data_IF_288979690038
#
_entry.id   IF_288979690038
#
_cell.length_a   1.000
_cell.length_b   1.000
_cell.length_c   1.000
_cell.angle_alpha   90.00
_cell.angle_beta   90.00
_cell.angle_gamma   90.00
#
_symmetry.space_group_name_H-M   'P 1'
#
loop_
_entity.id
_entity.type
_entity.pdbx_description
1 polymer ?
#
# COMPACT_ATOMS: atom_id res chain seq x y z
N UNK A 1 4.65 20.10 20.95
CA UNK A 1 3.44 20.55 20.82
C UNK A 1 3.01 20.36 19.30
N UNK A 2 2.51 19.32 18.74
CA UNK A 2 2.50 19.34 17.57
C UNK A 2 1.36 20.20 16.60
N UNK A 3 1.63 21.25 15.96
CA UNK A 3 1.00 22.15 15.22
C UNK A 3 -0.47 21.85 14.66
N UNK A 4 -1.59 22.26 15.33
CA UNK A 4 -2.67 21.50 15.13
C UNK A 4 -3.11 22.37 13.61
N UNK A 5 -3.43 21.43 12.52
CA UNK A 5 -4.00 21.94 11.34
C UNK A 5 -4.87 22.27 11.24
N UNK A 6 -5.61 23.74 10.70
CA UNK A 6 -6.45 24.11 10.84
C UNK A 6 -7.11 24.81 9.44
N UNK A 7 -8.47 25.21 9.09
CA UNK A 7 -8.73 25.18 7.49
C UNK A 7 -8.48 26.84 7.16
N UNK A 8 -8.28 27.47 8.30
CA UNK A 8 -7.37 28.81 8.34
C UNK A 8 -5.81 28.29 7.63
N UNK A 9 -5.11 27.67 7.89
CA UNK A 9 -3.89 27.66 7.25
C UNK A 9 -3.74 26.62 6.45
N UNK A 10 -4.77 26.20 6.04
CA UNK A 10 -4.69 25.02 4.63
C UNK A 10 -5.03 26.11 3.85
N UNK A 11 -6.10 27.30 3.49
CA UNK A 11 -6.45 28.16 2.90
C UNK A 11 -5.37 29.12 2.64
N UNK A 12 -4.45 29.29 3.69
CA UNK A 12 -3.10 30.50 3.24
C UNK A 12 -2.03 29.18 2.55
N UNK A 13 -2.20 28.32 2.30
CA UNK A 13 -1.48 27.20 1.50
C UNK A 13 -1.55 27.03 0.52
N UNK A 14 -2.77 27.25 -0.11
CA UNK A 14 -3.16 27.26 -1.79
C UNK A 14 -3.66 28.76 -2.53
N UNK A 15 -3.32 28.97 -3.35
CA UNK A 15 -4.16 29.72 -4.40
C UNK A 15 -5.43 29.79 -3.87
N UNK A 16 -6.25 30.95 -3.73
CA UNK A 16 -7.51 31.14 -3.43
C UNK A 16 -8.72 30.26 -4.64
N UNK A 17 -8.03 30.11 -5.92
CA UNK A 17 -9.09 29.14 -6.76
C UNK A 17 -8.67 27.87 -6.76
N UNK A 18 -8.17 27.02 -6.06
CA UNK A 18 -7.20 25.24 -6.38
C UNK A 18 -7.95 25.46 -4.45
N UNK A 19 -8.16 26.54 -3.68
CA UNK A 19 -8.77 26.09 -2.31
C UNK A 19 -10.09 26.39 -2.92
N UNK A 20 -10.68 26.82 -3.17
CA UNK A 20 -12.45 27.52 -3.60
C UNK A 20 -12.48 25.59 -4.23
N UNK A 21 -11.94 25.35 -4.99
CA UNK A 21 -12.30 24.17 -5.68
C UNK A 21 -12.26 22.66 -4.76
N UNK A 22 -11.34 22.97 -4.28
CA UNK A 22 -10.91 21.64 -2.95
C UNK A 22 -11.66 21.74 -2.58
N UNK A 23 -12.25 22.83 -1.71
CA UNK A 23 -13.06 23.15 -0.78
C UNK A 23 -14.77 22.43 -0.84
N UNK A 24 -14.98 22.68 -2.67
CA UNK A 24 -15.95 21.64 -3.60
C UNK A 24 -16.10 20.71 -3.15
N UNK A 25 -14.96 19.71 -3.38
CA UNK A 25 -14.88 18.53 -3.34
C UNK A 25 -15.25 17.47 -2.14
N UNK A 26 -14.76 18.35 -1.09
CA UNK A 26 -14.48 18.01 0.65
C UNK A 26 -16.38 18.49 0.66
N UNK A 27 -17.08 19.31 0.99
CA UNK A 27 -18.32 19.30 0.73
C UNK A 27 -19.25 18.59 0.12
N UNK A 28 -18.53 18.31 -1.15
CA UNK A 28 -19.54 16.83 -1.93
C UNK A 28 -19.24 15.74 -1.25
N UNK A 29 -18.25 15.24 -0.60
CA UNK A 29 -17.75 14.53 -0.16
C UNK A 29 -17.25 13.20 -0.76
N UNK A 30 -16.47 13.94 -1.60
CA UNK A 30 -15.91 13.19 -3.05
C UNK A 30 -14.34 12.70 -2.20
N UNK A 31 -14.06 13.01 -0.98
CA UNK A 31 -13.03 12.15 -0.08
C UNK A 31 -13.16 10.98 0.24
N UNK A 32 -12.71 9.81 0.21
CA UNK A 32 -13.01 8.61 0.39
C UNK A 32 -11.83 7.80 1.09
N UNK A 33 -12.27 7.12 1.93
CA UNK A 33 -10.92 5.65 2.48
C UNK A 33 -9.91 6.34 3.04
N UNK A 34 -10.13 7.73 4.43
CA UNK A 34 -9.61 8.32 4.92
C UNK A 34 -9.00 7.61 6.08
N UNK A 35 -7.49 7.13 6.01
CA UNK A 35 -6.62 6.51 6.74
C UNK A 35 -5.46 6.90 7.40
N UNK A 36 -4.74 6.58 8.71
CA UNK A 36 -3.98 7.25 9.08
C UNK A 36 -2.96 5.95 9.45
N UNK A 37 -1.51 6.03 8.95
CA UNK A 37 -0.66 5.15 9.23
C UNK A 37 0.05 5.67 9.99
N UNK A 38 0.54 5.06 11.44
CA UNK A 38 1.34 4.98 12.77
C UNK A 38 2.44 4.88 12.00
N UNK A 39 2.58 4.39 11.29
CA UNK A 39 4.51 3.50 10.94
C UNK A 39 5.35 4.54 10.34
N UNK A 40 4.28 5.16 9.26
CA UNK A 40 4.91 6.50 8.49
C UNK A 40 4.65 7.63 8.83
N UNK A 41 3.71 8.09 9.79
CA UNK A 41 2.76 9.08 10.14
C UNK A 41 2.46 9.86 9.18
N UNK A 42 1.35 9.30 8.51
CA UNK A 42 1.15 9.59 7.02
C UNK A 42 -0.29 9.39 6.55
N UNK A 43 -1.31 10.18 6.44
CA UNK A 43 -2.72 9.79 6.15
C UNK A 43 -2.91 9.72 4.66
N UNK A 44 -3.85 8.81 3.84
CA UNK A 44 -4.39 8.21 2.55
C UNK A 44 -5.78 8.71 2.54
N UNK A 45 -5.94 8.72 1.37
CA UNK A 45 -6.57 9.09 0.97
C UNK A 45 -7.40 9.09 -0.37
N UNK A 46 -8.16 8.71 -1.03
CA UNK A 46 -8.95 8.98 -2.58
C UNK A 46 -9.86 9.93 -2.89
N UNK A 47 -9.66 10.79 -3.72
CA UNK A 47 -10.51 12.27 -4.05
C UNK A 47 -11.13 11.35 -5.73
N UNK A 48 -12.64 11.37 -5.71
CA UNK A 48 -13.31 11.81 -6.97
C UNK A 48 -13.14 12.59 -7.51
N UNK A 49 -12.77 13.09 -9.29
CA UNK A 49 -12.43 13.93 -10.19
C UNK A 49 -13.08 13.08 -11.52
N UNK A 50 -12.29 13.13 -12.23
CA UNK A 50 -12.23 12.61 -13.51
C UNK A 50 -12.18 11.28 -13.56
N UNK A 51 -10.90 10.88 -12.76
CA UNK A 51 -10.68 9.50 -12.43
C UNK A 51 -11.08 9.26 -10.87
N UNK A 52 -10.44 8.51 -9.89
CA UNK A 52 -10.00 8.03 -8.92
C UNK A 52 -8.57 8.46 -8.62
N UNK A 53 -8.54 9.59 -7.56
CA UNK A 53 -7.03 9.69 -7.54
C UNK A 53 -6.39 9.13 -6.27
N UNK A 54 -5.22 8.66 -5.77
CA UNK A 54 -4.99 8.63 -4.67
C UNK A 54 -4.13 9.87 -3.84
N UNK A 55 -4.51 10.15 -2.77
CA UNK A 55 -3.58 11.09 -1.89
C UNK A 55 -3.10 10.73 -0.46
N UNK A 56 -1.78 11.28 -0.68
CA UNK A 56 -0.94 11.14 0.45
C UNK A 56 -0.56 12.05 1.09
N UNK A 57 -0.53 12.35 2.54
CA UNK A 57 0.02 13.30 3.31
C UNK A 57 0.64 13.27 4.33
N UNK A 58 2.43 13.13 4.89
CA UNK A 58 2.94 13.06 5.52
C UNK A 58 3.10 14.31 6.61
N UNK A 59 2.99 13.38 7.77
CA UNK A 59 2.52 14.31 8.65
C UNK A 59 3.68 14.87 9.85
N UNK A 60 4.68 14.36 9.13
CA UNK A 60 6.24 14.34 10.04
C UNK A 60 6.55 15.85 9.95
N UNK A 61 6.49 16.48 8.59
CA UNK A 61 7.13 17.71 8.62
C UNK A 61 6.39 18.69 8.66
N UNK A 62 4.92 18.80 9.72
CA UNK A 62 4.20 20.08 9.56
C UNK A 62 4.61 20.84 11.00
N UNK A 63 6.09 20.16 11.86
CA UNK A 63 6.18 21.05 12.62
C UNK A 63 7.63 21.96 12.20
N UNK A 64 7.80 21.86 10.90
CA UNK A 64 8.68 22.32 10.48
C UNK A 64 8.31 23.51 9.25
N UNK A 65 6.61 23.57 9.45
CA UNK A 65 5.73 24.76 8.52
C UNK A 65 5.61 23.97 7.37
N UNK A 66 6.30 22.94 6.77
CA UNK A 66 5.69 22.60 5.07
C UNK A 66 5.03 20.85 5.52
N UNK A 67 3.87 21.38 4.60
CA UNK A 67 3.38 19.84 4.38
C UNK A 67 3.26 19.22 3.27
N UNK A 68 3.89 18.51 2.78
CA UNK A 68 4.53 17.69 1.64
C UNK A 68 3.28 16.25 1.51
N UNK A 69 2.75 17.34 0.32
CA UNK A 69 1.52 16.51 0.10
C UNK A 69 1.93 15.53 -1.63
N UNK A 70 1.02 14.42 -1.83
CA UNK A 70 1.61 13.85 -2.76
C UNK A 70 0.17 13.23 -3.62
N UNK A 71 -0.23 13.46 -5.26
CA UNK A 71 -1.57 12.91 -5.14
C UNK A 71 -1.28 12.40 -6.79
N UNK A 72 -2.23 11.67 -6.96
CA UNK A 72 -1.84 10.78 -8.66
C UNK A 72 -2.04 11.90 -9.70
N UNK A 73 -3.50 12.94 -9.49
CA UNK A 73 -3.93 13.92 -11.01
C UNK A 73 -2.94 14.56 -11.33
N UNK A 74 -2.99 14.55 -12.89
CA UNK A 74 -2.36 15.46 -13.72
C UNK A 74 -1.69 16.73 -13.66
N UNK A 75 -2.84 17.38 -12.43
CA UNK A 75 -2.16 18.70 -12.33
C UNK A 75 -1.11 18.66 -10.92
N UNK A 76 -0.84 17.32 -10.31
CA UNK A 76 0.07 17.41 -9.69
C UNK A 76 1.24 17.50 -10.02
N UNK A 77 1.54 16.58 -11.25
CA UNK A 77 2.63 16.33 -11.66
C UNK A 77 3.28 17.70 -12.32
N UNK A 78 2.12 18.77 -12.45
CA UNK A 78 2.64 20.29 -13.05
C UNK A 78 3.11 21.11 -11.89
N UNK A 79 1.83 21.14 -11.32
CA UNK A 79 2.18 22.26 -10.45
C UNK A 79 2.58 22.04 -8.87
N UNK A 80 2.67 20.79 -8.45
CA UNK A 80 2.89 19.91 -6.88
C UNK A 80 1.90 20.30 -6.07
N UNK A 81 0.51 20.80 -6.49
CA UNK A 81 -0.75 21.56 -5.57
C UNK A 81 -1.70 20.89 -6.57
N UNK A 82 -2.45 20.68 -6.06
CA UNK A 82 -4.52 20.03 -6.78
C UNK A 82 -5.52 20.26 -5.47
N UNK A 83 -6.39 20.40 -6.35
CA UNK A 83 -7.66 20.19 -5.37
C UNK A 83 -7.75 19.52 -4.19
N UNK A 84 -7.41 18.15 -4.69
CA UNK A 84 -7.48 16.66 -4.37
C UNK A 84 -7.04 17.30 -3.02
N UNK A 85 -5.91 17.57 -2.68
CA UNK A 85 -4.78 17.62 -1.41
C UNK A 85 -5.40 18.95 -0.69
N UNK A 86 -6.32 19.47 -0.77
CA UNK A 86 -6.56 20.72 -0.36
C UNK A 86 -8.25 19.92 0.27
N UNK A 87 -8.97 18.99 -0.56
CA UNK A 87 -10.13 18.68 0.38
C UNK A 87 -10.12 17.39 1.08
N UNK A 88 -8.33 16.39 1.21
CA UNK A 88 -8.13 15.93 2.11
C UNK A 88 -7.59 16.01 2.99
N UNK A 89 -6.95 17.45 3.43
CA UNK A 89 -6.28 18.57 4.33
C UNK A 89 -7.33 18.87 4.94
N UNK A 90 -8.83 19.29 4.31
CA UNK A 90 -9.56 19.98 5.09
C UNK A 90 -10.36 18.32 5.78
N UNK A 91 -10.71 17.50 5.17
CA UNK A 91 -11.42 16.29 5.98
C UNK A 91 -10.48 15.81 6.98
N UNK A 92 -9.00 15.60 6.90
CA UNK A 92 -8.21 15.43 8.01
C UNK A 92 -8.53 16.53 9.35
N UNK A 93 -8.68 17.69 9.05
CA UNK A 93 -8.94 18.40 10.17
C UNK A 93 -10.05 18.16 10.61
N UNK A 94 -10.93 18.03 10.20
CA UNK A 94 -12.48 17.84 10.64
C UNK A 94 -12.64 16.93 11.70
N UNK A 95 -12.01 15.57 10.82
CA UNK A 95 -11.77 14.20 11.42
C UNK A 95 -11.21 14.70 13.03
N UNK A 96 -9.96 14.87 13.08
CA UNK A 96 -8.84 15.46 14.03
C UNK A 96 -9.93 16.15 15.03
N UNK A 97 -10.54 17.15 14.82
CA UNK A 97 -11.90 17.80 15.26
C UNK A 97 -12.89 17.45 16.14
N UNK A 98 -13.52 16.19 15.43
CA UNK A 98 -14.15 15.44 15.55
C UNK A 98 -13.57 14.16 16.92
N UNK A 99 -12.52 13.82 16.91
CA UNK A 99 -11.74 12.84 17.77
C UNK A 99 -11.70 13.56 19.11
N UNK A 100 -11.34 15.06 18.84
CA UNK A 100 -11.52 15.49 20.36
C UNK A 100 -12.61 16.00 20.82
N UNK A 101 -13.67 15.95 20.54
CA UNK A 101 -14.90 16.45 20.77
C UNK A 101 -15.32 15.01 21.41
N UNK A 102 -15.26 14.13 20.77
CA UNK A 102 -15.70 13.09 21.26
C UNK A 102 -15.21 12.10 22.28
N UNK A 103 -13.97 12.99 22.64
CA UNK A 103 -13.28 12.56 24.02
C UNK A 103 -13.36 13.41 25.39
N UNK A 104 -14.49 13.97 25.06
CA UNK A 104 -15.50 14.93 26.69
C UNK A 104 -16.73 13.78 26.52
N UNK A 105 -17.20 12.50 26.38
CA UNK A 105 -18.02 11.71 26.55
C UNK A 105 -17.11 10.77 27.63
N UNK A 106 -17.85 10.46 28.79
CA UNK A 106 -17.29 9.75 29.64
C UNK A 106 -16.41 8.21 29.57
N UNK A 107 -15.38 8.00 29.86
CA UNK A 107 -14.54 6.51 29.69
C UNK A 107 -14.91 5.58 30.51
N UNK A 108 -16.34 5.16 30.41
CA UNK A 108 -16.81 3.62 30.84
C UNK A 108 -17.35 3.03 30.12
N UNK A 109 -18.20 3.68 28.95
CA UNK A 109 -18.92 2.85 28.07
C UNK A 109 -17.61 2.28 26.95
N UNK A 110 -16.30 2.93 26.98
CA UNK A 110 -15.29 2.04 25.89
C UNK A 110 -14.60 1.09 26.31
N UNK A 111 -14.70 1.08 28.00
CA UNK A 111 -13.99 -0.29 28.41
C UNK A 111 -14.93 -1.52 28.28
N UNK A 112 -16.30 -1.40 29.32
CA UNK A 112 -17.21 -2.34 28.76
C UNK A 112 -16.66 -3.61 27.38
N UNK A 113 -17.02 -2.24 26.14
CA UNK A 113 -16.59 -2.53 24.58
C UNK A 113 -15.54 -3.55 24.69
N UNK A 114 -14.67 -3.08 25.02
CA UNK A 114 -13.31 -4.10 24.87
C UNK A 114 -12.95 -5.03 25.59
N UNK A 115 -13.77 -5.35 27.37
CA UNK A 115 -13.84 -6.63 27.61
C UNK A 115 -14.64 -7.84 27.23
N UNK A 116 -15.72 -7.32 26.60
CA UNK A 116 -16.56 -8.16 26.10
C UNK A 116 -16.06 -8.92 24.77
N UNK A 117 -14.74 -8.48 24.10
CA UNK A 117 -14.17 -9.38 23.45
C UNK A 117 -13.55 -10.45 23.61
N UNK A 118 -13.11 -11.34 24.51
CA UNK A 118 -12.61 -12.54 25.34
C UNK A 118 -13.44 -13.14 25.58
N UNK A 119 -14.81 -13.36 25.52
CA UNK A 119 -15.68 -14.79 25.63
C UNK A 119 -16.11 -15.59 24.29
N UNK A 120 -15.85 -16.53 24.02
CA UNK A 120 -16.22 -17.60 23.21
C UNK A 120 -17.56 -17.45 22.25
N UNK A 121 -16.99 -16.96 20.63
CA UNK A 121 -17.96 -17.15 19.67
C UNK A 121 -17.26 -18.95 19.22
N UNK A 122 -18.33 -19.71 19.39
CA UNK A 122 -18.35 -21.16 18.86
C UNK A 122 -19.98 -20.60 18.15
N UNK A 123 -20.02 -20.32 17.26
CA UNK A 123 -21.22 -19.97 16.55
C UNK A 123 -20.47 -20.38 14.94
N UNK A 124 -21.50 -21.43 14.22
CA UNK A 124 -21.27 -21.72 13.17
C UNK A 124 -21.87 -20.64 12.25
N UNK A 125 -21.34 -19.91 11.74
CA UNK A 125 -21.75 -19.14 10.77
C UNK A 125 -20.35 -19.43 9.47
N UNK A 126 -20.71 -20.24 8.45
CA UNK A 126 -20.19 -20.41 7.28
C UNK A 126 -19.99 -19.03 6.55
N UNK A 127 -18.86 -17.77 6.83
CA UNK A 127 -18.84 -16.97 6.23
C UNK A 127 -17.71 -17.80 5.10
N UNK A 128 -18.47 -17.93 3.89
CA UNK A 128 -17.72 -18.49 2.86
C UNK A 128 -16.92 -17.04 2.29
N UNK A 129 -15.55 -16.95 2.45
CA UNK A 129 -14.84 -15.80 2.45
C UNK A 129 -14.08 -15.50 1.24
N UNK A 130 -13.97 -14.68 0.40
CA UNK A 130 -13.71 -14.87 -0.90
C UNK A 130 -12.49 -15.10 -0.93
N UNK A 131 -11.40 -16.35 -1.56
CA UNK A 131 -9.96 -16.08 -1.78
C UNK A 131 -9.46 -14.94 -2.25
N UNK A 132 -8.84 -14.02 -2.39
CA UNK A 132 -7.87 -12.97 -3.10
C UNK A 132 -6.92 -13.94 -4.37
N UNK A 133 -7.68 -13.61 -5.24
CA UNK A 133 -6.15 -14.15 -6.56
C UNK A 133 -4.85 -12.98 -6.96
N UNK A 134 -3.48 -13.70 -6.62
CA UNK A 134 -2.62 -12.74 -6.63
C UNK A 134 -1.59 -13.56 -7.83
N UNK A 135 -1.11 -12.63 -8.77
CA UNK A 135 0.08 -12.81 -9.72
C UNK A 135 1.08 -11.75 -8.88
N UNK A 136 2.30 -12.52 -9.45
CA UNK A 136 3.97 -12.28 -8.91
C UNK A 136 4.54 -11.89 -10.32
N UNK A 137 4.95 -10.35 -10.20
CA UNK A 137 5.49 -10.17 -11.31
C UNK A 137 7.10 -10.13 -11.00
N UNK A 138 8.13 -10.71 -11.64
CA UNK A 138 9.68 -10.86 -11.14
C UNK A 138 10.16 -9.98 -12.63
N UNK A 139 10.89 -8.96 -12.38
CA UNK A 139 11.89 -8.22 -13.48
C UNK A 139 13.00 -8.86 -13.07
N UNK A 140 13.58 -9.17 -14.14
CA UNK A 140 15.55 -9.38 -14.06
C UNK A 140 15.54 -8.24 -14.75
N UNK A 141 16.53 -7.15 -14.21
CA UNK A 141 17.06 -5.82 -14.95
C UNK A 141 18.30 -6.64 -15.86
N UNK A 142 19.08 -6.01 -16.57
CA UNK A 142 20.09 -6.49 -17.41
C UNK A 142 21.33 -6.18 -15.79
N UNK A 143 21.27 -5.36 -15.18
CA UNK A 143 22.10 -5.18 -14.13
C UNK A 143 22.30 -6.31 -13.33
N UNK A 144 20.91 -7.33 -13.08
CA UNK A 144 21.79 -8.61 -12.24
C UNK A 144 20.42 -8.44 -11.44
N UNK A 145 19.21 -6.85 -11.23
CA UNK A 145 18.39 -6.89 -10.30
C UNK A 145 17.61 -7.39 -10.40
N UNK A 146 16.99 -7.89 -9.34
CA UNK A 146 15.48 -8.87 -9.38
C UNK A 146 14.52 -7.99 -8.27
N UNK A 147 13.20 -7.34 -9.54
CA UNK A 147 12.11 -6.67 -8.90
C UNK A 147 11.41 -7.46 -8.69
N UNK A 148 10.24 -7.25 -7.59
CA UNK A 148 9.03 -8.20 -7.08
C UNK A 148 7.89 -6.88 -7.34
N UNK A 149 6.87 -6.80 -8.11
CA UNK A 149 6.05 -6.60 -7.90
C UNK A 149 4.55 -7.58 -8.12
N UNK A 150 3.49 -7.11 -7.19
CA UNK A 150 2.16 -7.87 -7.03
C UNK A 150 1.24 -7.05 -7.32
N UNK A 151 0.19 -7.86 -7.92
CA UNK A 151 -1.35 -7.95 -8.91
C UNK A 151 -2.22 -8.91 -7.50
N UNK A 152 -3.16 -8.23 -6.92
CA UNK A 152 -4.17 -8.89 -6.32
C UNK A 152 -5.56 -8.27 -6.58
N UNK A 153 -6.32 -9.20 -6.37
CA UNK A 153 -7.85 -9.26 -6.11
C UNK A 153 -8.19 -9.98 -6.80
N UNK A 154 -10.13 -10.07 -6.98
CA UNK A 154 -11.25 -11.17 -7.02
C UNK A 154 -11.41 -11.11 -8.44
N UNK A 155 -11.64 -10.55 -9.13
CA UNK A 155 -12.44 -10.64 -10.74
C UNK A 155 -11.25 -10.65 -11.52
N UNK A 156 -10.80 -8.57 -10.92
CA UNK A 156 -9.73 -7.85 -11.09
C UNK A 156 -8.75 -7.89 -10.54
N UNK A 157 -7.32 -8.10 -11.27
CA UNK A 157 -5.55 -7.71 -10.72
C UNK A 157 -5.28 -6.73 -10.23
N UNK A 158 -5.25 -5.83 -9.10
CA UNK A 158 -5.05 -4.27 -8.98
C UNK A 158 -3.73 -4.76 -8.85
N UNK A 159 -2.60 -3.89 -9.53
CA UNK A 159 -1.03 -3.22 -9.18
C UNK A 159 -1.34 -3.16 -7.53
N UNK A 160 -0.42 -3.65 -6.52
CA UNK A 160 -0.12 -3.30 -5.31
C UNK A 160 0.57 -1.76 -5.02
N UNK A 161 0.17 -0.69 -4.70
CA UNK A 161 0.77 0.71 -5.53
C UNK A 161 1.62 0.90 -4.04
N UNK A 162 1.38 0.06 -2.92
CA UNK A 162 2.25 -0.34 -1.56
C UNK A 162 2.62 -1.69 -1.46
N UNK A 163 3.36 -2.08 -1.53
CA UNK A 163 3.48 -3.81 -0.95
C UNK A 163 3.71 -3.64 0.13
N UNK A 164 4.14 -2.86 1.26
CA UNK A 164 4.99 -2.91 2.29
C UNK A 164 3.51 -2.70 3.20
N UNK A 165 2.83 -2.30 2.68
CA UNK A 165 1.50 -1.90 3.55
C UNK A 165 0.43 -3.08 3.64
N UNK A 166 0.31 -3.53 1.91
CA UNK A 166 -0.49 -4.72 2.10
C UNK A 166 0.35 -6.03 2.51
N UNK A 167 1.53 -6.04 2.80
CA UNK A 167 2.08 -7.28 3.63
C UNK A 167 1.57 -7.23 4.79
N UNK A 168 1.73 -6.00 5.69
CA UNK A 168 1.50 -5.58 7.37
C UNK A 168 0.12 -5.86 7.06
N UNK A 169 -0.87 -5.14 6.46
CA UNK A 169 -2.35 -5.86 6.74
C UNK A 169 -2.57 -6.82 6.62
N UNK A 170 -2.61 -7.45 5.57
CA UNK A 170 -2.71 -8.61 5.33
C UNK A 170 -2.07 -9.81 6.18
N UNK A 171 -0.95 -10.04 7.01
CA UNK A 171 -0.56 -10.08 8.48
C UNK A 171 -1.44 -9.95 8.74
N UNK A 172 -1.62 -8.42 9.69
CA UNK A 172 -2.55 -8.62 10.71
C UNK A 172 -3.57 -8.29 10.70
N UNK A 173 -3.95 -8.77 9.70
CA UNK A 173 -5.82 -8.90 9.66
C UNK A 173 -6.49 -7.39 9.70
N UNK A 174 -6.02 -6.51 8.58
CA UNK A 174 -6.33 -5.02 8.50
C UNK A 174 -7.07 -5.39 7.29
N UNK A 175 -7.74 -3.99 6.90
CA UNK A 175 -7.77 -3.51 5.80
C UNK A 175 -7.07 -3.03 4.66
N UNK A 176 -7.00 -3.37 3.77
CA UNK A 176 -6.41 -2.81 2.57
C UNK A 176 -6.79 -2.42 1.34
N UNK A 177 -7.15 -1.06 1.29
CA UNK A 177 -7.14 -0.42 0.33
C UNK A 177 -6.74 -0.19 -1.32
N UNK A 178 -7.54 -0.59 -2.50
CA UNK A 178 -6.46 -0.67 -3.48
C UNK A 178 -7.83 0.18 -4.76
N UNK A 179 -8.81 0.58 -4.43
CA UNK A 179 -9.44 1.54 -5.59
C UNK A 179 -10.72 1.50 -4.59
N UNK A 180 -11.91 2.68 -5.11
CA UNK A 180 -13.03 2.59 -4.91
C UNK A 180 -13.77 1.41 -4.71
N UNK A 181 -13.81 0.56 -5.82
CA UNK A 181 -14.65 -0.43 -6.12
C UNK A 181 -14.09 -2.13 -5.52
N UNK A 182 -12.96 -1.41 -4.42
CA UNK A 182 -12.19 -2.87 -4.39
C UNK A 182 -11.54 -2.71 -2.77
N UNK A 183 -11.36 -3.10 -2.03
CA UNK A 183 -10.64 -3.36 -0.81
C UNK A 183 -10.36 -4.73 -0.37
N UNK A 184 -9.17 -5.18 0.36
CA UNK A 184 -9.37 -6.45 1.23
C UNK A 184 -9.58 -5.98 1.90
N UNK A 185 -10.98 -6.92 2.68
CA UNK A 185 -11.44 -6.97 3.82
C UNK A 185 -11.29 -8.03 4.44
N UNK A 186 -10.73 -8.47 5.84
CA UNK A 186 -10.64 -9.74 6.20
C UNK A 186 -12.06 -10.59 6.72
N UNK A 187 -12.95 -9.56 6.62
CA UNK A 187 -13.88 -9.88 7.31
C UNK A 187 -14.76 -11.08 5.75
N UNK A 188 -14.57 -10.65 4.59
CA UNK A 188 -15.10 -10.73 3.25
C UNK A 188 -13.92 -11.45 2.51
N UNK A 189 -12.46 -11.29 2.86
CA UNK A 189 -11.26 -11.61 1.61
C UNK A 189 -10.69 -12.33 2.78
N UNK A 190 -9.58 -13.84 1.72
CA UNK A 190 -8.48 -14.27 2.78
C UNK A 190 -7.67 -14.64 1.39
N UNK A 191 -6.23 -14.68 1.75
CA UNK A 191 -5.50 -14.73 1.00
C UNK A 191 -4.93 -16.25 1.36
N UNK A 192 -4.57 -17.01 0.36
CA UNK A 192 -4.16 -18.72 0.51
C UNK A 192 -2.76 -18.94 1.43
N UNK A 193 -2.72 -19.80 2.04
CA UNK A 193 -1.74 -20.23 2.93
C UNK A 193 -0.29 -20.06 2.39
N UNK A 194 -0.44 -19.91 1.26
CA UNK A 194 0.67 -20.30 0.12
C UNK A 194 1.14 -19.08 0.21
N UNK A 195 0.41 -17.90 -0.10
CA UNK A 195 0.28 -16.73 0.22
C UNK A 195 0.70 -15.99 0.82
N UNK A 196 0.46 -16.09 2.06
CA UNK A 196 0.27 -16.12 3.41
C UNK A 196 1.90 -15.92 3.71
N UNK A 197 2.31 -17.17 3.38
CA UNK A 197 3.92 -18.01 3.26
C UNK A 197 4.93 -17.06 2.79
N UNK A 198 4.45 -16.66 1.66
CA UNK A 198 5.14 -15.57 0.93
C UNK A 198 5.18 -14.12 1.17
N UNK A 199 4.51 -13.64 2.14
CA UNK A 199 3.74 -12.03 2.81
C UNK A 199 5.11 -12.14 3.56
N UNK A 200 4.79 -13.46 4.69
CA UNK A 200 5.53 -13.39 5.72
C UNK A 200 7.04 -13.47 5.60
N UNK A 201 7.59 -14.56 4.96
CA UNK A 201 9.45 -14.09 4.03
C UNK A 201 9.57 -12.93 3.35
N UNK A 202 8.82 -12.20 2.76
CA UNK A 202 9.03 -10.63 2.28
C UNK A 202 9.04 -9.91 3.28
N UNK A 203 8.07 -10.14 4.25
CA UNK A 203 7.84 -9.05 5.63
C UNK A 203 9.09 -9.24 6.63
N UNK A 204 9.43 -10.93 7.04
CA UNK A 204 10.97 -10.33 7.97
C UNK A 204 12.32 -9.83 7.07
N UNK A 205 12.22 -10.40 5.57
CA UNK A 205 13.33 -9.51 4.70
C UNK A 205 12.82 -8.58 4.97
N UNK A 206 11.80 -7.40 5.02
CA UNK A 206 11.89 -6.29 5.08
C UNK A 206 12.79 -5.53 6.33
N UNK A 207 11.87 -6.35 7.89
CA UNK A 207 12.19 -6.10 8.89
C UNK A 207 14.03 -6.72 9.26
N UNK A 208 14.47 -7.31 9.01
CA UNK A 208 15.87 -7.87 8.60
C UNK A 208 16.71 -6.77 8.03
N UNK A 209 16.16 -6.26 6.49
CA UNK A 209 17.06 -5.56 5.91
C UNK A 209 17.67 -6.55 4.81
N UNK A 210 17.27 -7.66 4.79
CA UNK A 210 17.58 -8.37 3.64
C UNK A 210 17.05 -8.17 2.80
N UNK A 211 16.07 -7.21 2.16
CA UNK A 211 15.80 -6.44 0.87
C UNK A 211 16.64 -5.25 0.44
N UNK A 212 17.23 -5.83 -0.89
CA UNK A 212 18.36 -4.57 -0.96
C UNK A 212 18.01 -3.19 -1.74
N UNK A 213 17.74 -2.33 -0.81
CA UNK A 213 17.04 -0.54 -0.85
C UNK A 213 18.15 -0.17 -1.53
N UNK A 214 18.74 -0.54 -2.44
CA UNK A 214 20.29 -0.27 -2.92
C UNK A 214 20.72 0.90 -2.71
N UNK A 215 20.01 1.93 -2.37
CA UNK A 215 20.78 2.92 -1.50
C UNK A 215 19.52 4.30 -1.13
N UNK A 216 18.41 4.26 -1.18
CA UNK A 216 17.70 4.59 -0.46
C UNK A 216 15.83 3.95 -0.55
N UNK A 217 15.27 3.13 -0.36
CA UNK A 217 13.81 3.66 -0.16
C UNK A 217 13.46 4.55 0.21
N UNK A 218 12.99 5.51 -1.37
CA UNK A 218 12.67 6.79 -0.80
C UNK A 218 10.62 6.22 -0.69
N UNK A 219 10.10 6.79 0.05
CA UNK A 219 8.42 6.38 0.25
C UNK A 219 8.23 7.30 -0.94
N UNK A 220 8.63 8.28 -1.11
CA UNK A 220 8.38 9.30 -2.21
C UNK A 220 8.38 8.70 -3.53
N UNK A 221 9.35 8.10 -3.95
CA UNK A 221 9.33 7.22 -5.49
C UNK A 221 8.69 6.29 -5.27
N UNK A 222 7.85 6.92 -6.60
CA UNK A 222 6.37 5.43 -6.74
C UNK A 222 6.88 4.23 -7.04
N UNK A 223 8.20 4.19 -8.08
CA UNK A 223 8.50 3.11 -8.36
C UNK A 223 9.09 2.09 -7.31
N UNK A 224 9.60 2.80 -6.20
CA UNK A 224 10.30 1.99 -4.92
C UNK A 224 8.93 1.49 -4.20
N UNK A 225 7.90 2.29 -4.23
CA UNK A 225 6.39 1.82 -3.33
C UNK A 225 5.91 0.64 -4.03
N UNK A 226 6.19 0.31 -5.52
CA UNK A 226 5.26 -1.03 -6.09
C UNK A 226 6.35 -1.96 -6.62
N UNK A 227 7.40 -1.69 -6.02
CA UNK A 227 8.22 -3.10 -6.04
C UNK A 227 9.20 -3.32 -5.30
N UNK A 228 9.49 -4.37 -4.92
CA UNK A 228 10.68 -5.16 -3.88
C UNK A 228 11.97 -5.54 -4.53
N UNK A 229 12.81 -5.09 -4.60
CA UNK A 229 13.97 -5.11 -5.19
C UNK A 229 14.27 -6.75 -4.30
N UNK A 230 14.43 -7.49 -4.58
CA UNK A 230 14.72 -9.13 -3.97
C UNK A 230 16.35 -9.21 -3.85
N UNK A 231 16.97 -9.63 -2.54
CA UNK A 231 17.97 -10.07 -2.57
C UNK A 231 18.44 -11.07 -3.50
N UNK A 232 19.85 -11.69 -3.86
CA UNK A 232 19.88 -12.85 -3.92
C UNK A 232 19.96 -13.84 -2.67
N UNK A 233 19.99 -13.40 -1.11
CA UNK A 233 19.85 -14.11 0.02
C UNK A 233 18.64 -14.71 0.23
N UNK A 234 17.68 -14.13 -0.43
CA UNK A 234 16.00 -14.93 -0.45
C UNK A 234 15.71 -15.23 -1.16
N UNK A 235 15.98 -15.16 -2.64
CA UNK A 235 16.22 -15.55 -3.97
C UNK A 235 15.79 -16.62 -4.21
N UNK A 236 16.44 -18.04 -3.70
CA UNK A 236 16.30 -19.06 -3.70
C UNK A 236 15.04 -19.38 -2.91
N UNK A 237 14.67 -19.60 -1.78
CA UNK A 237 13.53 -19.61 -0.89
C UNK A 237 12.66 -18.88 -0.97
N UNK A 238 12.17 -17.42 -1.79
CA UNK A 238 10.94 -16.81 -2.57
C UNK A 238 10.78 -17.86 -4.16
N UNK A 239 11.77 -18.31 -4.76
CA UNK A 239 11.75 -18.93 -5.76
C UNK A 239 10.89 -20.39 -5.57
N UNK A 240 11.28 -21.17 -4.51
CA UNK A 240 10.50 -22.24 -4.13
C UNK A 240 9.18 -21.62 -3.53
N UNK A 241 9.11 -20.98 -3.06
CA UNK A 241 7.15 -20.71 -2.62
C UNK A 241 6.84 -20.56 -3.35
N UNK A 242 7.33 -19.51 -4.70
CA UNK A 242 6.22 -19.19 -5.76
C UNK A 242 6.76 -20.56 -6.95
N UNK A 243 6.94 -21.21 -6.98
CA UNK A 243 6.53 -22.68 -8.12
C UNK A 243 5.14 -22.87 -7.94
N UNK A 244 4.62 -22.92 -7.29
CA UNK A 244 2.85 -23.65 -6.99
C UNK A 244 2.40 -22.10 -7.29
N UNK A 245 2.44 -20.91 -7.06
CA UNK A 245 1.62 -19.32 -7.52
C UNK A 245 1.72 -19.20 -9.03
N UNK A 246 0.89 -18.36 -9.49
CA UNK A 246 0.92 -17.28 -10.69
C UNK A 246 1.91 -16.30 -10.64
N UNK A 247 3.13 -16.62 -11.09
CA UNK A 247 4.62 -15.86 -11.31
C UNK A 247 4.59 -15.41 -13.31
N UNK A 248 4.98 -14.27 -12.78
CA UNK A 248 5.12 -13.62 -14.08
C UNK A 248 6.60 -13.19 -14.25
N UNK A 249 7.48 -14.07 -15.36
CA UNK A 249 8.95 -13.62 -15.15
C UNK A 249 9.22 -12.81 -16.58
N UNK A 250 9.99 -11.58 -16.35
CA UNK A 250 10.33 -10.81 -17.43
C UNK A 250 11.78 -10.17 -17.58
N UNK A 251 12.16 -10.15 -18.49
CA UNK A 251 13.59 -9.54 -18.81
C UNK A 251 14.02 -8.61 -19.47
N UNK A 252 14.59 -7.81 -18.86
CA UNK A 252 14.59 -6.12 -19.90
C UNK A 252 14.91 -5.96 -21.02
N UNK A 253 15.48 -7.35 -21.82
CA UNK A 253 15.60 -7.25 -23.39
C UNK A 253 14.62 -8.01 -24.48
N UNK A 254 13.91 -9.03 -23.31
CA UNK A 254 13.23 -9.28 -23.81
C UNK A 254 11.67 -9.22 -23.67
N UNK A 255 11.01 -9.56 -24.84
CA UNK A 255 9.29 -9.45 -25.06
C UNK A 255 8.80 -10.50 -24.52
N UNK A 256 9.21 -11.75 -24.39
CA UNK A 256 9.13 -13.29 -23.45
C UNK A 256 8.31 -12.70 -22.19
N UNK A 257 7.26 -13.51 -21.64
CA UNK A 257 6.51 -13.40 -20.46
C UNK A 257 6.88 -14.72 -20.14
N UNK A 258 7.57 -15.28 -19.11
CA UNK A 258 7.49 -16.97 -18.64
C UNK A 258 6.53 -17.01 -17.34
N UNK A 259 5.71 -17.45 -17.93
CA UNK A 259 3.86 -18.41 -16.57
C UNK A 259 4.45 -19.03 -16.06
N UNK A 260 5.78 -19.70 -16.16
CA UNK A 260 5.97 -20.48 -14.73
C UNK A 260 7.54 -20.98 -14.64
N UNK A 261 7.52 -20.98 -13.13
CA UNK A 261 9.24 -21.84 -12.35
C UNK A 261 9.58 -23.23 -12.40
N UNK A 262 11.02 -23.25 -12.74
CA UNK A 262 11.17 -24.69 -12.31
C UNK A 262 12.41 -24.43 -11.71
N UNK A 263 12.72 -25.32 -10.68
CA UNK A 263 14.46 -25.02 -9.71
C UNK A 263 14.56 -26.09 -10.49
N UNK A 264 15.96 -26.28 -11.32
CA UNK A 264 16.69 -27.60 -11.42
C UNK A 264 17.81 -27.47 -10.18
N UNK A 265 18.31 -28.44 -9.39
CA UNK A 265 19.37 -27.88 -8.34
C UNK A 265 20.90 -29.19 -9.29
N UNK A 266 20.04 -29.96 -9.92
CA UNK A 266 21.19 -31.09 -10.66
C UNK A 266 21.65 -31.03 -11.96
N UNK A 267 21.44 -29.26 -12.28
CA UNK A 267 22.23 -29.68 -13.70
C UNK A 267 23.06 -28.14 -13.42
N UNK A 268 24.33 -28.94 -14.13
CA UNK A 268 25.62 -27.53 -14.21
C UNK A 268 24.83 -26.59 -15.42
N UNK A 269 24.98 -25.41 -14.91
CA UNK A 269 24.40 -23.73 -15.17
C UNK A 269 24.85 -24.01 -16.85
N UNK A 270 25.98 -24.31 -17.33
CA UNK A 270 26.45 -24.17 -19.18
C UNK A 270 27.27 -25.21 -19.37
N UNK A 271 27.30 -26.18 -20.47
CA UNK A 271 28.47 -26.88 -21.10
C UNK A 271 28.58 -25.57 -21.80
N UNK A 272 30.20 -25.97 -22.16
CA UNK A 272 31.16 -24.95 -22.95
C UNK A 272 31.50 -26.53 -23.81
N UNK A 273 31.76 -26.44 -24.83
CA UNK A 273 32.24 -27.21 -25.62
C UNK A 273 33.68 -26.09 -26.84
N UNK A 274 34.67 -26.02 -26.05
CA UNK A 274 36.17 -25.99 -27.41
C UNK A 274 36.24 -26.71 -28.38
N UNK A 275 35.82 -26.14 -29.33
CA UNK A 275 36.24 -26.45 -31.16
C UNK A 275 37.77 -26.07 -31.04
N UNK A 276 38.14 -27.70 -30.97
CA UNK A 276 39.81 -26.92 -31.83
C UNK A 276 39.81 -26.25 -33.22
#
# INVERSE_FOLDING_TARGET
MRQKLTHAKIKQLFSPKIYERGLQYYYLGYVHGLSFNKNSDAWFAEVEGTSSYYVEVDMNKIDQGTIKPYCECPNFSIYHTCKHIVAVLLEICDREEEAVKTMNCSSAEHFIQNVSQYELHDTSYVVDKIPMKITYEINVAYTGKIWLQIKTGINHLYVVHQIRDLLYHALHGEEHFFTKKFSYRPEDHYFLQQDKAVFELLQSSIQTGDLYTDRRYDPGNAYDRRHLLISPSILQLLLEKLQKRTVLLTESNDEQVYTSIQIETDKLPLQFSIKD
#
